data_IF_748483929249
#
_entry.id   IF_748483929249
#
_cell.length_a   1.000
_cell.length_b   1.000
_cell.length_c   1.000
_cell.angle_alpha   90.00
_cell.angle_beta   90.00
_cell.angle_gamma   90.00
#
_symmetry.space_group_name_H-M   'P 1'
#
loop_
_entity.id
_entity.type
_entity.pdbx_description
1 polymer ?
#
# COMPACT_ATOMS: atom_id res chain seq x y z
N UNK A 1 -14.79 -37.73 20.93
CA UNK A 1 -13.86 -36.46 21.46
C UNK A 1 -14.94 -36.21 20.10
N UNK A 2 -15.15 -34.37 20.47
CA UNK A 2 -15.43 -33.54 19.58
C UNK A 2 -13.88 -33.27 18.57
N UNK A 3 -14.21 -32.70 17.78
CA UNK A 3 -12.98 -32.11 16.62
C UNK A 3 -12.73 -31.04 17.71
N UNK A 4 -11.19 -31.23 18.14
CA UNK A 4 -11.02 -29.45 18.82
C UNK A 4 -11.25 -28.55 18.08
N UNK A 5 -11.73 -28.58 16.30
CA UNK A 5 -11.63 -27.59 15.62
C UNK A 5 -12.82 -28.08 14.30
N UNK A 6 -13.38 -27.10 13.76
CA UNK A 6 -14.21 -27.01 12.62
C UNK A 6 -14.33 -26.07 11.92
N UNK A 7 -14.63 -26.24 10.54
CA UNK A 7 -14.09 -25.82 9.49
C UNK A 7 -15.36 -25.70 8.83
N UNK A 8 -16.52 -23.92 8.99
CA UNK A 8 -17.04 -23.99 8.25
C UNK A 8 -17.44 -23.31 7.26
N UNK A 9 -18.24 -23.49 6.22
CA UNK A 9 -18.24 -22.86 4.83
C UNK A 9 -19.23 -22.40 4.50
N UNK A 10 -19.09 -21.42 3.93
CA UNK A 10 -20.52 -20.38 3.51
C UNK A 10 -20.52 -20.13 1.79
N UNK A 11 -21.24 -20.44 0.86
CA UNK A 11 -21.19 -20.00 -0.40
C UNK A 11 -22.26 -18.45 -0.41
N UNK A 12 -21.27 -17.33 -0.81
CA UNK A 12 -21.23 -16.16 -0.80
C UNK A 12 -22.05 -15.58 -2.15
N UNK A 13 -22.64 -16.31 -3.16
CA UNK A 13 -23.07 -16.26 -4.42
C UNK A 13 -24.52 -14.98 -3.94
N UNK A 14 -25.34 -15.44 -2.76
CA UNK A 14 -26.34 -15.21 -2.88
C UNK A 14 -26.51 -13.92 -1.85
N UNK A 15 -26.51 -12.75 -1.58
CA UNK A 15 -26.86 -11.93 0.03
C UNK A 15 -27.42 -12.81 0.72
N UNK A 16 -27.01 -13.18 2.04
CA UNK A 16 -27.42 -13.87 2.84
C UNK A 16 -26.89 -13.65 4.55
N UNK A 17 -27.29 -14.38 5.03
CA UNK A 17 -27.23 -14.55 6.53
C UNK A 17 -26.98 -15.79 7.30
N UNK A 18 -26.53 -16.22 8.06
CA UNK A 18 -26.47 -17.40 8.79
C UNK A 18 -25.94 -17.45 9.87
N UNK A 19 -26.57 -18.45 11.36
CA UNK A 19 -26.13 -18.31 12.28
C UNK A 19 -25.38 -19.39 12.82
N UNK A 20 -24.58 -19.35 13.41
CA UNK A 20 -22.96 -20.67 14.03
C UNK A 20 -23.34 -20.78 15.27
N UNK A 21 -24.27 -21.16 15.70
CA UNK A 21 -24.83 -21.81 17.04
C UNK A 21 -23.96 -22.92 17.63
N UNK A 22 -22.31 -22.37 17.70
CA UNK A 22 -21.17 -23.44 17.93
C UNK A 22 -20.61 -22.93 19.38
N UNK A 23 -20.59 -23.01 20.39
CA UNK A 23 -19.48 -22.63 21.49
C UNK A 23 -18.35 -22.52 20.93
N UNK A 24 -17.78 -21.53 21.23
CA UNK A 24 -16.04 -21.25 20.12
C UNK A 24 -15.18 -20.25 21.45
N UNK A 25 -13.52 -20.08 21.48
CA UNK A 25 -13.00 -19.36 22.08
C UNK A 25 -12.59 -18.61 20.99
N UNK A 26 -12.39 -19.51 19.74
CA UNK A 26 -11.82 -18.90 18.29
C UNK A 26 -12.61 -19.02 17.25
N UNK A 27 -12.61 -17.88 16.58
CA UNK A 27 -13.54 -18.01 15.53
C UNK A 27 -12.71 -16.54 14.08
N UNK A 28 -12.21 -17.59 13.08
CA UNK A 28 -11.23 -16.73 12.24
C UNK A 28 -11.55 -16.86 10.97
N UNK A 29 -11.76 -15.78 10.02
CA UNK A 29 -12.28 -15.92 8.48
C UNK A 29 -10.94 -16.84 7.67
N UNK A 30 -10.89 -17.83 7.49
CA UNK A 30 -9.16 -18.28 6.94
C UNK A 30 -8.88 -17.54 5.74
N UNK A 31 -10.24 -18.02 4.75
CA UNK A 31 -10.04 -17.53 3.41
C UNK A 31 -11.47 -17.14 2.56
N UNK A 32 -11.37 -16.66 1.75
CA UNK A 32 -12.60 -15.87 0.82
C UNK A 32 -12.16 -16.01 -0.45
N UNK A 33 -12.87 -16.80 -1.09
CA UNK A 33 -12.44 -16.50 -2.85
C UNK A 33 -13.31 -17.30 -3.76
N UNK A 34 -12.80 -17.71 -4.98
CA UNK A 34 -13.49 -18.65 -5.95
C UNK A 34 -12.79 -19.75 -5.83
N UNK A 35 -13.35 -20.43 -6.05
CA UNK A 35 -13.03 -22.33 -5.78
C UNK A 35 -12.22 -22.50 -7.40
N UNK A 36 -11.87 -23.34 -7.79
CA UNK A 36 -11.23 -23.20 -9.18
C UNK A 36 -11.88 -24.53 -9.37
N UNK A 37 -11.84 -25.24 -10.97
CA UNK A 37 -12.08 -26.28 -11.16
C UNK A 37 -12.19 -27.34 -10.65
N UNK A 38 -11.28 -27.78 -9.91
CA UNK A 38 -10.86 -28.95 -8.86
C UNK A 38 -10.78 -28.97 -7.26
N UNK A 39 -12.11 -27.80 -7.20
CA UNK A 39 -12.19 -27.67 -6.15
C UNK A 39 -11.49 -27.01 -5.20
N UNK A 40 -10.05 -26.62 -5.48
CA UNK A 40 -9.28 -26.00 -4.50
C UNK A 40 -9.49 -24.56 -4.59
N UNK A 41 -9.25 -23.70 -3.45
CA UNK A 41 -9.01 -22.25 -3.16
C UNK A 41 -8.27 -21.83 -3.54
N UNK A 42 -8.86 -20.91 -5.04
CA UNK A 42 -7.87 -20.07 -5.95
C UNK A 42 -7.95 -18.44 -5.38
N UNK A 43 -6.71 -17.75 -5.24
CA UNK A 43 -6.86 -16.30 -4.53
C UNK A 43 -6.86 -15.38 -5.45
N UNK A 44 -7.96 -15.26 -5.59
CA UNK A 44 -8.55 -14.03 -6.64
C UNK A 44 -8.92 -12.52 -6.40
N UNK A 45 -9.52 -13.00 -4.99
CA UNK A 45 -10.54 -11.88 -4.62
C UNK A 45 -9.93 -11.60 -3.21
N UNK A 46 -9.06 -10.59 -2.81
CA UNK A 46 -9.09 -9.86 -1.64
C UNK A 46 -10.33 -8.94 -0.75
N UNK A 47 -10.79 -9.00 -1.50
CA UNK A 47 -12.26 -7.98 -1.15
C UNK A 47 -13.55 -8.67 -0.82
N UNK A 48 -13.51 -9.95 -0.40
CA UNK A 48 -14.84 -10.38 0.56
C UNK A 48 -15.13 -10.21 1.40
N UNK A 49 -16.03 -9.17 1.63
CA UNK A 49 -16.40 -8.86 2.98
C UNK A 49 -17.56 -9.64 3.64
N UNK A 50 -17.39 -10.39 4.30
CA UNK A 50 -18.48 -11.03 5.45
C UNK A 50 -18.20 -10.18 6.98
N UNK A 51 -19.28 -10.14 7.58
CA UNK A 51 -19.89 -9.14 9.07
C UNK A 51 -20.45 -10.14 9.62
N UNK A 52 -19.45 -10.10 11.06
CA UNK A 52 -20.01 -10.54 12.08
C UNK A 52 -20.23 -10.00 13.36
N UNK A 53 -21.40 -10.45 14.04
CA UNK A 53 -21.77 -10.06 15.47
C UNK A 53 -21.42 -11.22 16.19
N UNK A 54 -21.25 -11.24 17.77
CA UNK A 54 -21.05 -12.06 18.50
C UNK A 54 -21.87 -11.58 19.71
N UNK A 55 -22.35 -12.71 19.78
CA UNK A 55 -23.61 -12.66 21.19
C UNK A 55 -24.89 -12.54 20.82
N UNK A 56 -25.46 -12.33 21.42
CA UNK A 56 -27.35 -12.04 21.07
C UNK A 56 -27.17 -10.68 20.31
N UNK A 57 -26.39 -9.28 20.00
CA UNK A 57 -27.15 -8.28 20.20
C UNK A 57 -26.39 -8.06 18.68
N UNK A 58 -28.42 -7.99 17.89
CA UNK A 58 -28.48 -8.61 15.96
C UNK A 58 -27.30 -6.71 15.65
N UNK A 59 -26.96 -5.90 16.64
CA UNK A 59 -26.61 -4.73 15.90
C UNK A 59 -24.95 -4.41 15.33
N UNK A 60 -24.21 -4.98 16.30
CA UNK A 60 -22.68 -4.66 16.36
C UNK A 60 -22.61 -5.50 15.07
N UNK A 61 -22.13 -5.39 14.68
CA UNK A 61 -21.65 -5.98 13.02
C UNK A 61 -20.08 -5.78 13.03
N UNK A 62 -19.05 -6.97 12.65
CA UNK A 62 -17.75 -6.45 12.58
C UNK A 62 -17.45 -6.51 10.97
N UNK A 63 -17.20 -6.11 10.44
CA UNK A 63 -16.55 -5.83 8.99
C UNK A 63 -15.25 -7.65 9.21
N UNK A 64 -15.11 -8.34 8.78
CA UNK A 64 -14.04 -9.84 8.38
C UNK A 64 -13.46 -9.14 7.22
N UNK A 65 -12.61 -8.96 7.09
CA UNK A 65 -10.74 -9.38 5.59
C UNK A 65 -11.03 -11.01 5.92
N UNK A 66 -10.20 -11.42 5.26
CA UNK A 66 -9.08 -12.79 5.28
C UNK A 66 -8.28 -12.72 5.98
N UNK A 67 -8.24 -13.65 7.18
CA UNK A 67 -7.49 -13.55 8.47
C UNK A 67 -7.84 -12.81 9.49
N UNK A 68 -9.03 -12.61 9.07
CA UNK A 68 -9.76 -11.50 10.13
C UNK A 68 -9.92 -12.46 11.45
N UNK A 69 -9.48 -12.30 13.30
CA UNK A 69 -9.72 -13.27 14.28
C UNK A 69 -10.72 -12.24 15.14
N UNK A 70 -11.92 -13.20 15.12
CA UNK A 70 -12.33 -12.80 17.14
C UNK A 70 -12.23 -14.05 18.04
N UNK A 71 -11.59 -13.07 18.66
CA UNK A 71 -11.49 -14.07 20.04
C UNK A 71 -11.99 -13.69 20.98
N UNK A 72 -12.62 -14.70 21.69
CA UNK A 72 -13.84 -14.42 22.98
C UNK A 72 -14.40 -15.89 22.52
N UNK A 73 -14.84 -16.13 23.82
CA UNK A 73 -15.88 -17.10 24.27
C UNK A 73 -17.18 -16.25 23.96
N UNK A 74 -17.95 -17.38 22.96
CA UNK A 74 -19.05 -16.75 22.21
C UNK A 74 -20.22 -18.09 22.00
N UNK A 75 -21.10 -18.28 21.98
CA UNK A 75 -22.26 -19.06 22.39
C UNK A 75 -22.99 -19.10 20.92
N UNK A 76 -22.97 -18.35 20.14
CA UNK A 76 -23.06 -17.82 18.78
C UNK A 76 -22.64 -16.87 17.92
N UNK A 77 -22.31 -17.25 16.42
CA UNK A 77 -21.57 -15.48 15.89
C UNK A 77 -22.80 -15.89 14.39
N UNK A 78 -23.04 -14.59 14.69
CA UNK A 78 -24.42 -14.21 13.40
C UNK A 78 -23.42 -13.41 12.07
N UNK A 79 -23.41 -14.03 11.29
CA UNK A 79 -23.24 -13.77 9.90
C UNK A 79 -23.80 -12.71 9.38
N UNK A 80 -23.46 -11.90 8.08
CA UNK A 80 -23.86 -11.65 7.22
C UNK A 80 -23.06 -10.97 5.97
N UNK A 81 -23.83 -11.62 4.75
CA UNK A 81 -22.79 -10.84 3.76
C UNK A 81 -23.78 -10.22 2.64
N UNK A 82 -23.08 -9.29 1.35
CA UNK A 82 -23.49 -9.01 0.26
C UNK A 82 -23.23 -10.23 -0.79
N UNK A 83 -24.09 -10.36 -1.96
CA UNK A 83 -23.59 -11.22 -2.93
C UNK A 83 -22.46 -10.83 -3.74
N UNK A 84 -21.56 -12.12 -3.68
CA UNK A 84 -20.48 -12.35 -4.83
C UNK A 84 -20.35 -13.12 -5.35
N UNK A 85 -20.69 -13.69 -6.73
CA UNK A 85 -21.01 -14.78 -7.47
C UNK A 85 -19.75 -15.41 -7.68
N UNK A 86 -20.10 -16.94 -7.21
CA UNK A 86 -18.62 -17.23 -6.86
C UNK A 86 -17.87 -17.59 -5.90
N UNK A 87 -18.02 -16.41 -5.07
CA UNK A 87 -16.94 -16.52 -3.91
C UNK A 87 -17.76 -17.65 -2.99
N UNK A 88 -16.31 -18.31 -2.08
CA UNK A 88 -17.03 -19.13 -0.92
C UNK A 88 -16.01 -18.33 0.58
N UNK A 89 -16.63 -18.47 1.44
CA UNK A 89 -16.20 -18.61 2.95
C UNK A 89 -16.07 -19.18 3.68
N UNK A 90 -14.63 -19.44 4.01
CA UNK A 90 -14.00 -20.39 5.33
C UNK A 90 -13.88 -19.85 6.38
N UNK A 91 -14.30 -20.54 7.33
CA UNK A 91 -14.16 -20.11 8.43
C UNK A 91 -13.50 -20.95 9.67
N UNK A 92 -12.53 -21.13 10.49
CA UNK A 92 -12.38 -21.98 11.26
C UNK A 92 -12.92 -21.35 12.78
N UNK A 93 -13.39 -22.53 13.51
CA UNK A 93 -13.82 -22.19 14.66
C UNK A 93 -13.36 -23.24 15.54
N UNK A 94 -12.68 -22.86 16.61
CA UNK A 94 -12.41 -23.78 17.91
C UNK A 94 -12.50 -23.28 19.35
N UNK A 95 -12.72 -24.31 19.95
CA UNK A 95 -13.10 -24.27 21.92
C UNK A 95 -11.55 -23.97 22.03
N UNK A 96 -10.21 -24.19 21.44
CA UNK A 96 -9.17 -23.98 21.99
C UNK A 96 -8.57 -22.51 21.71
N UNK A 97 -7.90 -21.99 23.06
CA UNK A 97 -7.88 -20.74 23.17
C UNK A 97 -6.51 -20.55 22.05
N UNK A 98 -5.95 -19.86 21.05
CA UNK A 98 -4.99 -19.88 20.65
C UNK A 98 -3.52 -19.07 21.02
N UNK A 99 -3.78 -18.59 22.14
CA UNK A 99 -2.52 -18.25 23.13
C UNK A 99 -2.16 -19.27 24.40
N UNK A 100 -2.96 -20.20 24.98
CA UNK A 100 -2.80 -21.18 25.33
C UNK A 100 -2.38 -22.31 25.09
N UNK A 101 -2.55 -22.74 23.09
CA UNK A 101 -2.32 -23.86 22.71
C UNK A 101 -1.73 -23.44 21.25
N UNK A 102 -0.31 -24.24 20.51
CA UNK A 102 0.15 -23.83 19.32
C UNK A 102 -0.86 -24.13 18.21
N UNK A 103 -1.97 -24.03 18.15
CA UNK A 103 -2.65 -23.66 16.26
C UNK A 103 -1.84 -22.66 15.86
N UNK A 104 -0.93 -22.89 15.12
CA UNK A 104 -0.74 -22.18 13.94
C UNK A 104 -1.33 -22.31 12.86
N UNK A 105 -2.15 -21.67 12.52
CA UNK A 105 -2.47 -21.92 10.89
C UNK A 105 -1.94 -20.81 10.26
N UNK A 106 -0.89 -21.50 9.72
CA UNK A 106 -0.74 -20.78 8.40
C UNK A 106 -1.79 -20.58 7.41
N UNK A 107 -1.90 -19.23 7.17
CA UNK A 107 -2.87 -19.31 5.80
C UNK A 107 -2.37 -18.87 4.94
N UNK A 108 -2.79 -19.17 3.91
CA UNK A 108 -1.95 -18.43 2.80
C UNK A 108 -1.69 -17.18 2.57
N UNK A 109 -0.37 -16.46 2.60
CA UNK A 109 -0.51 -15.03 2.84
C UNK A 109 -1.36 -14.34 1.81
N UNK A 110 -2.39 -13.63 3.01
CA UNK A 110 -3.06 -12.08 1.85
C UNK A 110 -1.92 -11.69 1.25
N UNK A 111 -1.95 -11.89 0.27
CA UNK A 111 -1.27 -10.86 -0.66
C UNK A 111 -0.95 -9.67 0.02
N UNK A 112 -0.04 -9.67 0.63
CA UNK A 112 -0.09 -8.25 1.36
C UNK A 112 0.78 -7.53 0.52
N UNK A 113 -0.48 -6.47 0.34
CA UNK A 113 0.04 -5.12 -0.38
C UNK A 113 1.16 -4.60 0.73
N UNK A 114 2.43 -5.22 0.44
CA UNK A 114 3.48 -4.60 0.97
C UNK A 114 3.64 -3.60 0.11
N UNK A 115 2.82 -2.04 0.25
CA UNK A 115 2.86 -1.24 -0.31
C UNK A 115 4.95 -0.99 0.38
N UNK A 116 5.43 -2.03 -0.10
CA UNK A 116 6.93 -1.02 -0.08
C UNK A 116 6.72 0.20 -0.77
N UNK A 117 7.26 1.07 0.30
CA UNK A 117 7.63 2.36 -0.40
C UNK A 117 8.42 2.11 -1.01
N UNK A 118 7.97 2.46 -2.71
CA UNK A 118 9.06 2.69 -3.59
C UNK A 118 9.94 2.68 -3.71
N UNK A 119 11.22 1.82 -3.05
CA UNK A 119 12.66 2.16 -2.42
C UNK A 119 12.92 3.71 -2.99
N UNK A 120 13.17 4.27 -2.17
CA UNK A 120 13.42 5.51 -1.99
C UNK A 120 14.68 5.67 -2.60
N UNK A 121 14.73 5.82 -4.42
CA UNK A 121 16.28 5.77 -4.83
C UNK A 121 17.13 7.36 -4.54
N UNK A 122 17.42 7.48 -3.83
CA UNK A 122 18.17 8.70 -3.59
C UNK A 122 19.84 8.72 -4.77
N UNK A 123 19.20 9.45 -5.62
CA UNK A 123 20.13 9.39 -6.46
C UNK A 123 20.85 10.98 -6.49
N UNK A 124 22.35 11.17 -6.36
CA UNK A 124 23.01 12.36 -6.08
C UNK A 124 23.91 12.43 -7.47
N UNK A 125 23.90 13.77 -8.19
CA UNK A 125 24.90 13.76 -8.94
C UNK A 125 25.45 15.08 -9.12
N UNK A 126 26.63 15.72 -10.03
CA UNK A 126 26.69 17.44 -9.85
C UNK A 126 26.90 17.25 -11.68
N UNK A 127 26.55 18.45 -11.80
CA UNK A 127 26.32 18.93 -13.26
C UNK A 127 26.71 20.37 -13.35
N UNK A 128 27.86 21.04 -13.97
CA UNK A 128 28.54 21.76 -14.37
C UNK A 128 27.86 22.72 -15.66
N UNK A 129 27.47 23.91 -15.20
CA UNK A 129 26.53 24.58 -16.32
C UNK A 129 27.28 26.11 -16.29
N UNK A 130 26.98 26.56 -18.15
CA UNK A 130 28.14 26.93 -17.99
C UNK A 130 26.77 28.27 -19.38
N UNK A 131 26.47 27.62 -20.27
CA UNK A 131 25.59 27.94 -20.70
C UNK A 131 23.85 26.97 -21.09
N UNK A 132 23.19 27.61 -21.60
CA UNK A 132 21.62 26.79 -21.18
C UNK A 132 21.61 25.27 -21.50
N UNK A 133 21.33 24.84 -20.25
CA UNK A 133 21.86 23.26 -20.88
C UNK A 133 20.58 22.55 -19.49
N UNK A 134 20.33 21.00 -20.11
CA UNK A 134 19.94 20.54 -18.94
C UNK A 134 20.43 19.92 -17.71
N UNK A 135 19.72 20.57 -16.84
CA UNK A 135 19.99 19.78 -15.36
C UNK A 135 19.65 18.62 -14.88
N UNK A 136 18.28 18.62 -14.98
CA UNK A 136 17.82 16.73 -14.60
C UNK A 136 16.73 17.02 -15.44
N UNK A 137 17.17 15.38 -16.47
CA UNK A 137 16.13 14.64 -17.40
C UNK A 137 14.61 14.78 -16.73
N UNK A 138 13.68 14.56 -17.36
CA UNK A 138 12.59 14.02 -16.61
C UNK A 138 12.63 12.70 -16.37
N UNK A 139 12.11 12.30 -15.22
CA UNK A 139 11.92 11.32 -14.47
C UNK A 139 10.37 10.99 -13.95
N UNK A 140 9.91 9.36 -14.90
CA UNK A 140 8.21 9.09 -14.17
C UNK A 140 8.14 8.75 -12.66
N UNK A 141 9.20 8.61 -12.09
CA UNK A 141 9.60 7.99 -10.76
C UNK A 141 9.91 8.95 -9.71
N UNK A 142 10.57 10.29 -10.43
CA UNK A 142 10.71 11.35 -9.23
C UNK A 142 10.06 12.13 -8.38
N UNK A 143 10.06 12.27 -7.58
CA UNK A 143 8.42 12.33 -5.97
C UNK A 143 9.51 14.25 -5.72
N UNK A 144 11.36 14.11 -5.59
CA UNK A 144 11.72 15.21 -5.52
C UNK A 144 12.96 15.31 -5.87
N UNK A 145 12.98 16.55 -6.09
CA UNK A 145 14.60 17.35 -7.15
C UNK A 145 15.06 18.47 -6.14
N UNK A 146 16.20 18.32 -5.24
CA UNK A 146 16.70 20.01 -4.57
C UNK A 146 18.57 19.79 -5.19
N UNK A 147 17.70 21.01 -5.62
CA UNK A 147 18.98 21.74 -6.64
C UNK A 147 19.74 22.67 -5.57
N UNK A 148 21.15 22.56 -5.71
CA UNK A 148 21.96 23.25 -5.11
C UNK A 148 22.73 24.24 -5.98
N UNK A 149 22.76 25.52 -5.83
CA UNK A 149 23.65 26.07 -6.42
C UNK A 149 25.15 25.89 -5.34
N UNK A 150 26.25 26.10 -6.14
CA UNK A 150 27.62 25.79 -5.13
C UNK A 150 28.43 26.81 -5.97
N UNK A 151 27.90 27.84 -6.33
CA UNK A 151 29.00 28.95 -6.70
C UNK A 151 28.85 29.63 -5.67
N UNK A 152 30.19 30.56 -5.28
CA UNK A 152 30.14 31.55 -4.14
C UNK A 152 29.62 32.66 -5.21
N UNK A 153 30.11 33.08 -6.42
CA UNK A 153 29.25 34.42 -6.59
C UNK A 153 28.25 34.70 -7.96
N UNK A 154 28.21 33.27 -8.76
CA UNK A 154 27.24 33.25 -10.01
C UNK A 154 25.91 32.53 -9.38
N UNK A 155 24.96 33.41 -9.92
CA UNK A 155 23.34 32.95 -9.88
C UNK A 155 23.37 31.87 -11.30
N UNK A 156 22.35 31.15 -10.74
CA UNK A 156 22.00 30.04 -11.50
C UNK A 156 20.40 30.47 -11.91
N UNK A 157 19.91 30.40 -13.38
CA UNK A 157 18.89 30.56 -13.56
C UNK A 157 18.10 28.60 -13.84
N UNK A 158 17.39 28.76 -13.31
CA UNK A 158 15.97 27.02 -13.39
C UNK A 158 15.30 27.73 -14.28
N UNK A 159 14.67 26.76 -15.36
CA UNK A 159 13.74 26.88 -16.00
C UNK A 159 12.98 25.39 -17.03
N UNK A 160 11.86 25.10 -16.89
CA UNK A 160 11.43 23.70 -17.42
C UNK A 160 11.63 23.76 -19.00
N UNK A 161 12.03 24.65 -19.90
CA UNK A 161 12.55 24.51 -21.27
C UNK A 161 14.28 25.08 -21.54
N UNK A 162 14.58 24.11 -22.15
CA UNK A 162 16.09 24.58 -23.05
C UNK A 162 16.24 26.01 -23.44
N UNK A 163 15.41 26.93 -22.86
CA UNK A 163 15.63 28.54 -23.94
C UNK A 163 15.33 29.19 -22.93
N UNK A 164 15.67 28.63 -21.19
CA UNK A 164 15.78 29.26 -19.92
C UNK A 164 17.15 30.06 -20.32
N UNK A 165 16.75 31.53 -19.45
CA UNK A 165 17.49 32.49 -20.08
C UNK A 165 18.18 33.38 -18.90
N UNK A 166 18.39 34.36 -18.24
CA UNK A 166 18.73 35.19 -17.14
C UNK A 166 17.43 36.17 -17.03
N UNK A 167 16.90 36.15 -18.22
CA UNK A 167 15.54 37.11 -17.88
C UNK A 167 14.13 36.33 -17.77
N UNK A 168 14.36 34.80 -17.94
CA UNK A 168 12.83 34.00 -17.77
C UNK A 168 12.87 33.19 -16.89
N UNK A 169 14.59 32.58 -16.74
CA UNK A 169 14.68 31.66 -15.11
C UNK A 169 14.08 32.45 -14.16
N UNK A 170 13.91 31.36 -13.13
CA UNK A 170 13.80 31.65 -11.43
C UNK A 170 15.61 31.79 -11.42
N UNK A 171 15.51 32.56 -10.50
CA UNK A 171 16.85 33.06 -9.96
C UNK A 171 17.14 32.17 -8.67
N UNK A 172 18.67 31.53 -8.79
CA UNK A 172 19.00 31.35 -7.46
C UNK A 172 20.09 31.31 -7.23
N UNK A 173 20.32 32.35 -6.09
CA UNK A 173 21.47 33.11 -5.65
C UNK A 173 22.93 32.07 -5.42
N UNK A 174 23.96 32.93 -5.25
CA UNK A 174 25.31 31.81 -4.99
C UNK A 174 24.71 31.32 -3.77
N UNK A 175 25.02 29.99 -3.36
CA UNK A 175 25.48 28.82 -2.06
C UNK A 175 23.48 28.95 -1.89
N UNK A 176 22.53 29.09 -2.84
CA UNK A 176 20.89 29.03 -2.20
C UNK A 176 21.22 27.27 -2.97
N UNK A 177 19.63 27.10 -2.59
CA UNK A 177 19.34 25.55 -2.46
C UNK A 177 17.77 25.60 -3.64
N UNK A 178 16.91 24.90 -3.98
CA UNK A 178 15.93 24.96 -4.67
C UNK A 178 15.30 23.91 -4.60
N UNK A 179 14.19 23.42 -4.17
CA UNK A 179 13.43 22.17 -4.33
C UNK A 179 12.05 22.04 -4.74
N UNK A 180 11.89 21.31 -5.87
CA UNK A 180 10.31 20.78 -6.71
C UNK A 180 9.99 19.32 -5.95
N UNK A 181 8.70 19.69 -5.42
CA UNK A 181 7.80 18.22 -5.28
C UNK A 181 7.25 18.02 -6.01
N UNK A 182 6.91 16.95 -6.37
CA UNK A 182 5.56 16.58 -7.54
C UNK A 182 5.89 16.45 -8.98
N UNK A 183 7.03 17.44 -9.32
CA UNK A 183 7.45 17.56 -10.81
C UNK A 183 8.19 16.26 -11.26
N UNK A 184 7.70 15.96 -12.43
CA UNK A 184 8.78 14.79 -12.99
C UNK A 184 9.09 15.07 -14.49
N UNK A 185 9.08 17.01 -14.50
CA UNK A 185 9.19 17.37 -16.18
C UNK A 185 10.76 17.37 -16.28
N UNK A 186 11.49 17.60 -17.21
CA UNK A 186 12.88 18.22 -17.37
C UNK A 186 13.10 19.59 -16.79
N UNK A 187 14.30 19.99 -15.74
CA UNK A 187 14.63 21.11 -15.25
C UNK A 187 15.53 21.27 -16.09
N UNK A 188 16.15 22.42 -16.87
CA UNK A 188 17.04 23.28 -17.85
C UNK A 188 17.75 24.75 -16.81
N UNK A 189 19.22 24.12 -17.13
CA UNK A 189 19.62 26.10 -16.20
C UNK A 189 20.29 26.30 -16.84
N UNK A 190 20.77 27.81 -16.59
CA UNK A 190 21.86 28.57 -17.21
C UNK A 190 22.58 29.55 -16.20
N UNK A 191 23.89 29.77 -16.09
CA UNK A 191 24.99 30.49 -15.21
C UNK A 191 24.32 31.91 -15.67
N UNK A 192 24.80 32.52 -14.81
CA UNK A 192 24.89 33.88 -14.95
C UNK A 192 25.99 34.42 -15.45
N UNK A 193 27.47 33.66 -15.20
CA UNK A 193 28.61 33.99 -15.42
C UNK A 193 29.20 32.53 -15.06
N UNK A 194 30.75 32.65 -16.45
CA UNK A 194 31.29 30.97 -16.06
C UNK A 194 30.64 30.40 -15.79
N UNK A 195 30.99 28.82 -15.38
CA UNK A 195 30.63 27.84 -15.32
C UNK A 195 30.79 27.48 -13.64
N UNK A 196 29.40 26.86 -13.23
CA UNK A 196 29.16 26.90 -11.56
C UNK A 196 28.87 25.21 -11.63
N UNK A 197 28.98 24.56 -10.60
CA UNK A 197 28.93 23.37 -10.37
C UNK A 197 27.64 23.30 -9.42
N UNK A 198 26.86 22.36 -9.96
CA UNK A 198 25.81 22.70 -9.53
C UNK A 198 25.46 21.17 -8.90
N UNK A 199 24.58 20.86 -7.65
CA UNK A 199 24.19 19.79 -7.11
C UNK A 199 23.11 19.22 -6.73
N UNK A 200 22.93 18.36 -7.00
CA UNK A 200 21.54 17.57 -7.70
C UNK A 200 20.85 16.56 -6.43
N UNK A 201 20.08 16.39 -5.98
CA UNK A 201 19.34 15.38 -5.11
C UNK A 201 18.20 14.81 -6.05
N UNK A 202 18.14 13.62 -5.97
CA UNK A 202 16.78 13.53 -6.48
C UNK A 202 16.00 12.18 -6.04
N UNK A 203 14.90 11.98 -5.13
CA UNK A 203 14.24 10.87 -4.78
C UNK A 203 13.19 10.01 -5.77
N UNK A 204 13.27 9.26 -6.10
CA UNK A 204 12.00 8.95 -6.26
C UNK A 204 11.76 7.50 -6.43
#
# INVERSE_FOLDING_TARGET
MAADYQIYRVPLSEAGSDVIRIKANYFKLLWAGTIDADKRPAVTSLSAMVECSVGQVEDDYLPLGINSLVAGEAHAYWLRWKSQPGVWAFFLISLIDPRSASIQIDAPPTSQIVTQAMGATVAMSSVSISTAALLAASSATRQKLTIKNTSAAATLYLGASAAVTSATGFPLAPGEGFTVEGSQAAVYAVASAGSIDVRLLAEG
#
